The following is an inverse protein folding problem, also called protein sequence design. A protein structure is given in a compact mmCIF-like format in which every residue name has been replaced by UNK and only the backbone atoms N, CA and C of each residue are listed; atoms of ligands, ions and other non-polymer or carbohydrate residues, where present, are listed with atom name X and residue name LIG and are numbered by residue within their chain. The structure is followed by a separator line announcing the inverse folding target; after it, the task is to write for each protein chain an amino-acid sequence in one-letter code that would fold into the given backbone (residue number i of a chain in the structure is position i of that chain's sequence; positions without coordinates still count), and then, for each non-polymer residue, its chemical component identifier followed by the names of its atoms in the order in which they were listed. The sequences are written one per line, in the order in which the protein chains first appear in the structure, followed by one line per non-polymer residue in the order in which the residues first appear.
data_IF_380585339590
#
_entry.id   IF_380585339590
#
_cell.length_a   1.000
_cell.length_b   1.000
_cell.length_c   1.000
_cell.angle_alpha   90.00
_cell.angle_beta   90.00
_cell.angle_gamma   90.00
#
_symmetry.space_group_name_H-M   'P 1'
#
loop_
_entity.id
_entity.type
_entity.pdbx_description
1 polymer ?
#
# COMPACT_ATOMS: atom_id res chain seq x y z
N UNK A 1 18.56 -6.55 -1.95
CA UNK A 1 17.16 -5.80 -2.51
C UNK A 1 15.82 -7.08 -2.28
N UNK A 2 15.76 -6.60 -1.31
CA UNK A 2 14.38 -8.14 -0.84
C UNK A 2 13.27 -7.77 -2.38
N UNK A 3 13.02 -8.42 -3.29
CA UNK A 3 12.55 -8.52 -4.17
C UNK A 3 11.28 -8.99 -4.25
N UNK A 4 10.18 -8.02 -4.20
CA UNK A 4 8.80 -8.23 -4.09
C UNK A 4 7.70 -9.39 -4.44
N UNK A 5 7.71 -9.98 -3.72
CA UNK A 5 6.32 -11.49 -4.11
C UNK A 5 5.56 -10.59 -5.57
N UNK A 6 5.95 -11.78 -6.39
CA UNK A 6 5.65 -10.98 -8.23
C UNK A 6 3.96 -11.09 -7.85
N UNK A 7 3.00 -11.17 -7.17
CA UNK A 7 1.68 -11.49 -6.88
C UNK A 7 1.36 -10.10 -6.23
N UNK A 8 1.99 -9.42 -5.50
CA UNK A 8 1.65 -7.66 -5.17
C UNK A 8 2.19 -6.94 -5.67
N UNK A 9 3.28 -7.38 -6.32
CA UNK A 9 4.03 -6.06 -7.15
C UNK A 9 2.67 -5.99 -8.37
N UNK A 10 2.28 -7.22 -9.36
CA UNK A 10 1.29 -7.12 -10.23
C UNK A 10 0.23 -6.64 -9.70
N UNK A 11 -0.76 -6.57 -8.31
CA UNK A 11 -1.64 -6.48 -7.47
C UNK A 11 -1.17 -4.61 -7.62
N UNK A 12 -0.17 -4.36 -6.78
CA UNK A 12 -0.46 -2.87 -6.93
C UNK A 12 -0.25 -2.12 -8.40
N UNK A 13 0.59 -2.72 -9.54
CA UNK A 13 0.79 -1.89 -10.81
C UNK A 13 -0.86 -2.43 -10.98
N UNK A 14 -1.79 -3.09 -11.07
CA UNK A 14 -3.36 -3.20 -11.61
C UNK A 14 -4.17 -2.28 -10.86
N UNK A 15 -4.09 -2.13 -9.70
CA UNK A 15 -4.76 -1.21 -9.06
C UNK A 15 -4.56 0.24 -9.55
N UNK A 16 -3.37 0.53 -9.13
CA UNK A 16 -3.29 1.85 -9.89
C UNK A 16 -3.06 2.14 -11.07
N UNK A 17 -2.85 1.51 -12.12
CA UNK A 17 -3.54 1.26 -13.59
C UNK A 17 -5.07 1.49 -13.81
N UNK A 18 -5.65 0.73 -12.77
CA UNK A 18 -7.00 1.29 -12.87
C UNK A 18 -7.67 2.71 -12.19
N UNK A 19 -6.76 3.38 -11.21
CA UNK A 19 -7.45 4.85 -10.68
C UNK A 19 -6.76 5.62 -12.15
N UNK A 20 -6.43 5.23 -13.16
CA UNK A 20 -7.01 6.34 -13.87
C UNK A 20 -5.79 7.34 -14.04
N UNK A 21 -4.85 7.07 -13.00
CA UNK A 21 -3.03 7.85 -13.05
C UNK A 21 -2.33 8.10 -13.96
N UNK A 22 -2.12 8.77 -14.44
CA UNK A 22 -0.49 8.84 -15.23
C UNK A 22 0.64 7.78 -14.33
N UNK A 23 0.87 6.80 -14.37
CA UNK A 23 1.79 5.94 -13.87
C UNK A 23 3.21 6.15 -14.78
N UNK A 24 4.27 6.68 -13.35
CA UNK A 24 5.64 6.30 -14.09
C UNK A 24 5.96 4.35 -14.26
N UNK A 25 6.93 4.99 -15.61
CA UNK A 25 7.21 3.17 -16.27
C UNK A 25 7.69 2.67 -15.40
N UNK A 26 7.99 2.85 -13.98
CA UNK A 26 8.62 2.27 -12.84
C UNK A 26 7.90 2.37 -12.04
N UNK A 27 6.64 1.53 -10.90
CA UNK A 27 6.13 1.51 -9.97
C UNK A 27 7.56 1.18 -8.70
N UNK A 28 8.25 2.29 -8.55
CA UNK A 28 8.94 2.22 -7.39
C UNK A 28 8.55 2.20 -5.69
N UNK A 29 9.11 1.55 -4.99
CA UNK A 29 8.78 1.70 -3.49
C UNK A 29 8.80 2.79 -2.82
N UNK A 30 9.26 3.75 -3.09
CA UNK A 30 9.93 5.46 -2.63
C UNK A 30 8.46 6.43 -2.65
N UNK A 31 7.75 5.31 -4.25
CA UNK A 31 6.51 6.26 -4.54
C UNK A 31 5.30 6.49 -3.69
N UNK A 32 4.94 7.92 -3.45
CA UNK A 32 4.10 8.22 -2.73
C UNK A 32 2.46 8.59 -3.16
N UNK A 33 1.24 7.66 -2.31
CA UNK A 33 0.37 7.60 -3.26
C UNK A 33 -0.01 9.31 -3.44
N UNK A 34 -0.25 10.18 -2.49
CA UNK A 34 -1.16 11.51 -2.56
C UNK A 34 0.42 12.45 -3.58
N UNK A 35 1.24 12.36 -3.18
CA UNK A 35 2.63 13.24 -3.71
C UNK A 35 3.01 12.93 -4.84
N UNK A 36 3.11 11.61 -5.44
CA UNK A 36 3.16 11.04 -6.90
C UNK A 36 2.29 10.83 -7.75
N UNK A 37 1.38 10.35 -7.28
CA UNK A 37 -0.26 9.51 -8.27
C UNK A 37 -1.29 10.47 -7.88
N UNK A 38 -1.00 12.09 -7.02
CA UNK A 38 -2.23 12.42 -6.85
C UNK A 38 -3.57 11.95 -6.17
N UNK A 39 -3.22 10.99 -5.31
CA UNK A 39 -4.46 10.28 -4.85
C UNK A 39 -5.36 11.23 -4.05
N UNK A 40 -6.26 11.30 -3.77
CA UNK A 40 -7.21 12.13 -2.98
C UNK A 40 -7.78 11.11 -1.73
N UNK A 41 -8.32 11.79 -0.71
CA UNK A 41 -8.72 10.40 0.36
C UNK A 41 -10.21 9.66 -0.13
N UNK A 42 -10.38 9.77 -1.27
CA UNK A 42 -11.59 8.77 -1.89
C UNK A 42 -10.90 7.68 -2.89
N UNK A 43 -9.81 8.44 -3.72
CA UNK A 43 -9.00 7.41 -3.99
C UNK A 43 -8.07 6.39 -3.12
N UNK A 44 -7.49 6.33 -1.83
CA UNK A 44 -6.79 6.21 -1.05
C UNK A 44 -7.68 4.51 -0.54
N UNK A 45 -9.30 5.01 -0.44
CA UNK A 45 -10.18 3.87 0.17
C UNK A 45 -10.11 3.14 -0.71
N UNK A 46 -10.87 3.40 -2.08
CA UNK A 46 -10.99 2.70 -3.03
C UNK A 46 -9.92 1.74 -4.32
N UNK A 47 -8.51 2.61 -3.59
CA UNK A 47 -7.43 1.67 -3.98
C UNK A 47 -6.57 0.78 -2.75
N UNK A 48 -7.49 0.70 -1.64
CA UNK A 48 -7.17 -0.44 -0.51
C UNK A 48 -8.14 -1.35 -0.57
N UNK A 49 -9.45 -1.31 -1.05
CA UNK A 49 -10.51 -1.62 -1.29
C UNK A 49 -10.16 -3.07 -2.08
N UNK A 50 -9.63 -2.12 -3.73
CA UNK A 50 -9.14 -3.10 -4.75
C UNK A 50 -8.11 -4.07 -4.42
N UNK A 51 -7.28 -3.77 -3.55
CA UNK A 51 -6.09 -4.31 -3.09
C UNK A 51 -6.49 -5.58 -2.15
N UNK A 52 -7.20 -5.20 -1.23
CA UNK A 52 -8.46 -6.68 -0.38
C UNK A 52 -8.66 -7.39 -1.50
N UNK A 53 -9.62 -6.86 -2.54
CA UNK A 53 -10.17 -7.54 -3.45
C UNK A 53 -9.29 -8.32 -4.20
N UNK A 54 -8.10 -8.21 -4.29
CA UNK A 54 -7.24 -8.64 -5.57
C UNK A 54 -6.27 -9.95 -4.40
N UNK A 55 -5.94 -9.33 -3.38
CA UNK A 55 -4.97 -10.33 -2.08
C UNK A 55 -5.83 -10.91 -1.39
N UNK A 56 -6.87 -10.85 -1.61
CA UNK A 56 -7.74 -11.53 -0.75
C UNK A 56 -7.83 -11.69 1.15
N UNK A 57 -7.13 -10.26 1.12
CA UNK A 57 -6.50 -9.24 2.88
C UNK A 57 -7.58 -8.23 3.43
N UNK A 58 -7.56 -8.21 4.55
CA UNK A 58 -8.44 -7.35 5.10
C UNK A 58 -7.25 -6.10 5.88
N UNK A 59 -7.06 -4.63 5.25
CA UNK A 59 -6.39 -4.12 5.64
C UNK A 59 -7.40 -2.59 6.50
N UNK A 60 -7.01 -2.39 7.98
CA UNK A 60 -7.76 -1.47 8.52
C UNK A 60 -7.75 -0.21 8.41
N UNK A 61 -8.91 -0.04 7.92
CA UNK A 61 -9.08 1.86 7.46
C UNK A 61 -7.80 2.75 8.53
N UNK A 62 -8.22 2.04 9.82
CA UNK A 62 -7.14 3.23 10.52
C UNK A 62 -5.65 3.44 10.31
N UNK A 63 -5.25 2.19 9.78
CA UNK A 63 -3.42 2.48 9.22
C UNK A 63 -3.26 3.39 7.77
N UNK A 64 -4.57 3.66 7.28
CA UNK A 64 -4.15 3.92 5.71
C UNK A 64 -2.67 5.34 5.57
N UNK A 65 -3.01 6.13 6.56
CA UNK A 65 -2.17 7.25 6.71
C UNK A 65 -0.89 6.94 7.16
N UNK A 66 -0.68 5.69 7.51
CA UNK A 66 0.64 4.75 7.69
C UNK A 66 0.88 4.11 6.36
N UNK A 67 0.40 3.97 5.34
CA UNK A 67 0.64 2.96 3.81
C UNK A 67 0.69 4.41 2.91
N UNK A 68 1.53 5.36 2.95
CA UNK A 68 1.92 6.50 2.25
C UNK A 68 2.44 6.18 0.95
N UNK A 69 3.64 5.09 0.88
CA UNK A 69 4.06 4.96 -0.34
C UNK A 69 3.88 3.47 -0.50
N UNK A 70 4.21 2.77 -1.67
CA UNK A 70 4.08 1.82 -2.38
C UNK A 70 5.41 0.76 -1.68
N UNK A 71 6.34 0.87 -0.68
CA UNK A 71 7.22 0.42 0.06
C UNK A 71 6.30 -0.17 1.48
N UNK A 72 5.63 0.58 1.95
CA UNK A 72 4.63 0.92 3.11
C UNK A 72 3.97 -0.14 2.88
N UNK A 73 2.94 -0.04 1.51
CA UNK A 73 1.65 -0.78 1.09
C UNK A 73 2.67 -2.56 1.23
N UNK A 74 3.18 -2.54 0.17
CA UNK A 74 4.40 -3.54 -0.06
C UNK A 74 4.45 -4.83 1.13
N UNK A 75 5.12 -3.92 2.09
CA UNK A 75 6.04 -4.51 3.58
C UNK A 75 4.31 -4.77 3.89
N UNK A 76 3.32 -4.41 4.45
CA UNK A 76 2.35 -4.52 4.79
C UNK A 76 1.61 -5.58 4.63
N UNK A 77 1.43 -5.63 3.39
CA UNK A 77 1.04 -6.93 2.37
C UNK A 77 2.44 -8.12 2.48
N UNK A 78 3.34 -8.03 2.73
CA UNK A 78 4.18 -9.23 2.54
C UNK A 78 3.75 -10.03 4.46
N UNK A 79 3.63 -9.08 4.99
CA UNK A 79 3.35 -9.50 6.93
C UNK A 79 2.58 -8.55 7.70
N UNK A 80 1.34 -9.26 7.01
CA UNK A 80 0.69 -7.80 7.98
C UNK A 80 0.36 -8.13 9.38
N UNK A 81 0.35 -8.97 10.08
CA UNK A 81 0.59 -9.33 11.70
C UNK A 81 1.72 -8.48 12.33
N UNK A 82 2.89 -9.00 11.63
CA UNK A 82 3.58 -8.42 11.90
C UNK A 82 4.38 -6.67 11.66
N UNK A 83 3.95 -6.14 10.86
CA UNK A 83 3.44 -4.69 10.61
C UNK A 83 2.58 -3.86 11.52
N UNK A 84 1.54 -4.49 12.09
CA UNK A 84 0.41 -4.36 12.95
C UNK A 84 1.31 -3.91 14.62
N UNK A 85 2.02 -5.79 14.63
CA UNK A 85 2.67 -5.28 16.16
C UNK A 85 3.38 -4.46 16.23
N UNK A 86 4.13 -4.40 14.93
CA UNK A 86 5.53 -3.22 15.12
C UNK A 86 5.05 -1.52 15.62
N UNK A 87 3.89 -1.37 14.98
CA UNK A 87 3.26 -0.25 15.27
C UNK A 87 2.31 0.08 16.71
N UNK A 88 2.17 -0.61 17.45
CA UNK A 88 1.47 -1.08 18.65
C UNK A 88 2.70 -1.06 19.68
N UNK A 89 3.89 -1.48 19.35
CA UNK A 89 5.35 -1.34 19.85
C UNK A 89 6.16 -0.36 19.71
N UNK A 90 5.28 0.49 18.92
CA UNK A 90 6.20 2.20 19.18
C UNK A 90 5.09 2.91 19.77
N UNK A 91 3.74 3.16 19.55
CA UNK A 91 2.81 3.79 20.18
C UNK A 91 3.13 3.44 21.85
N UNK A 92 3.59 2.21 22.22
CA UNK A 92 3.67 1.97 23.80
C UNK A 92 4.71 2.44 24.50
N UNK A 93 6.01 3.37 23.06
CA UNK A 93 7.19 3.64 23.90
C UNK A 93 7.03 5.05 24.23
N UNK A 94 6.15 5.96 23.82
CA UNK A 94 5.74 7.40 24.78
C UNK A 94 4.67 7.22 25.44
#
# INVERSE_FOLDING_TARGET
MKKWEPVIRSALEKTILDAEFEIPKDIGRELHLVNDFGFDSLNIVEFFYSLEEIIKTNIPPGIYDNLMTIGDVSDFLDNPKEYLARQVEISRRY
#
